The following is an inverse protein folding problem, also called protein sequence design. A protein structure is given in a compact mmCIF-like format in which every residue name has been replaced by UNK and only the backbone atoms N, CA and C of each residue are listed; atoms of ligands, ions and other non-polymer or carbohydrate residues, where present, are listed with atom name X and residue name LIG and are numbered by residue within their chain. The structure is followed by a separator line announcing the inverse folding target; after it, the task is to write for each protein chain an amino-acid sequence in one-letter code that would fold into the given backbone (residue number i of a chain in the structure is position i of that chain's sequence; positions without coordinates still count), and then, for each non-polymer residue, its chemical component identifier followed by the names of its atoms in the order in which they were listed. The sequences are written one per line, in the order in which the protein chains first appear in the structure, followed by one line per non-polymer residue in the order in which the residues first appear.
data_IF_492703729327
#
_entry.id   IF_492703729327
#
_cell.length_a   1.000
_cell.length_b   1.000
_cell.length_c   1.000
_cell.angle_alpha   90.00
_cell.angle_beta   90.00
_cell.angle_gamma   90.00
#
_symmetry.space_group_name_H-M   'P 1'
#
loop_
_entity.id
_entity.type
_entity.pdbx_description
1 polymer ?
#
# COMPACT_ATOMS: atom_id res chain seq x y z
N UNK A 1 1.64 17.39 6.00
CA UNK A 1 1.53 18.88 5.09
C UNK A 1 3.01 18.99 4.64
N UNK A 2 2.88 19.07 3.01
CA UNK A 2 3.94 19.79 2.56
C UNK A 2 4.27 21.36 2.61
N UNK A 3 5.37 21.92 2.75
CA UNK A 3 5.53 22.80 2.35
C UNK A 3 5.38 23.69 0.88
N UNK A 4 4.16 24.48 0.78
CA UNK A 4 4.01 24.87 -0.80
C UNK A 4 5.56 25.58 -1.71
N UNK A 5 5.84 24.70 -2.37
CA UNK A 5 7.05 25.46 -3.30
C UNK A 5 6.80 26.77 -3.69
N UNK A 6 7.62 27.59 -3.49
CA UNK A 6 7.64 29.24 -3.38
C UNK A 6 7.35 29.40 -4.87
N UNK A 7 6.38 30.09 -5.41
CA UNK A 7 6.20 30.74 -7.22
C UNK A 7 7.30 31.79 -6.94
N UNK A 8 8.91 31.37 -7.72
CA UNK A 8 9.45 32.92 -8.10
C UNK A 8 9.25 33.63 -8.71
N UNK A 9 8.35 33.86 -9.73
CA UNK A 9 8.20 34.55 -11.11
C UNK A 9 6.84 34.09 -11.51
N UNK A 10 5.83 34.75 -11.14
CA UNK A 10 4.82 34.46 -11.30
C UNK A 10 3.99 34.76 -12.39
N UNK A 11 4.88 35.65 -13.32
CA UNK A 11 4.39 36.70 -14.94
C UNK A 11 4.06 35.26 -15.87
N UNK A 12 2.83 35.52 -16.24
CA UNK A 12 2.15 35.11 -17.27
C UNK A 12 2.42 35.72 -19.11
N UNK A 13 2.22 35.09 -19.78
CA UNK A 13 2.75 35.17 -20.81
C UNK A 13 2.37 36.36 -21.40
N UNK A 14 0.43 36.58 -20.89
CA UNK A 14 0.40 37.99 -21.20
C UNK A 14 0.87 39.85 -20.46
N UNK A 15 1.72 39.56 -19.46
CA UNK A 15 1.93 40.62 -18.67
C UNK A 15 3.25 40.87 -19.33
N UNK A 16 4.13 39.54 -19.75
CA UNK A 16 5.50 39.47 -20.43
C UNK A 16 5.07 40.26 -21.85
N UNK A 17 3.86 40.00 -22.62
CA UNK A 17 3.66 40.81 -24.01
C UNK A 17 3.41 42.60 -23.50
N UNK A 18 3.04 42.59 -22.28
CA UNK A 18 2.05 43.66 -22.15
C UNK A 18 3.25 44.90 -21.24
N UNK A 19 4.28 44.00 -20.80
CA UNK A 19 5.42 44.41 -20.24
C UNK A 19 6.30 45.16 -21.50
N UNK A 20 6.80 44.59 -22.49
CA UNK A 20 7.56 44.61 -23.60
C UNK A 20 6.74 45.82 -24.56
N UNK A 21 5.24 45.13 -24.60
CA UNK A 21 4.82 46.60 -25.30
C UNK A 21 4.76 47.95 -24.30
N UNK A 22 5.10 48.14 -23.63
CA UNK A 22 5.12 49.00 -22.47
C UNK A 22 6.63 49.91 -22.76
N UNK A 23 7.55 49.03 -23.14
CA UNK A 23 8.86 49.09 -23.54
C UNK A 23 8.92 50.35 -24.97
N UNK A 24 8.03 49.39 -26.05
CA UNK A 24 8.30 50.01 -27.37
C UNK A 24 8.15 51.27 -27.25
N UNK A 25 7.46 52.35 -26.57
CA UNK A 25 7.13 53.76 -26.91
C UNK A 25 8.49 54.43 -26.13
N UNK A 26 9.20 53.91 -25.34
CA UNK A 26 10.18 54.12 -24.52
C UNK A 26 11.66 53.96 -25.65
N UNK A 27 11.85 53.07 -25.75
CA UNK A 27 13.39 52.28 -26.53
C UNK A 27 13.09 52.26 -28.48
N UNK A 28 11.30 52.15 -28.93
CA UNK A 28 11.81 52.23 -29.99
C UNK A 28 10.71 52.84 -30.75
N UNK A 29 10.59 54.21 -30.19
CA UNK A 29 10.07 55.39 -30.89
C UNK A 29 9.07 55.73 -32.49
N UNK A 30 10.51 54.93 -33.14
CA UNK A 30 9.91 55.29 -34.54
C UNK A 30 9.07 53.89 -35.10
N UNK A 31 8.90 52.77 -33.96
CA UNK A 31 8.16 51.61 -34.54
C UNK A 31 6.55 52.43 -33.71
N UNK A 32 6.00 51.86 -34.86
CA UNK A 32 4.44 52.93 -35.17
C UNK A 32 3.02 51.98 -35.00
N UNK A 33 3.35 50.67 -35.71
CA UNK A 33 2.45 50.25 -36.04
C UNK A 33 2.21 49.12 -34.99
N UNK A 34 1.41 48.77 -34.00
CA UNK A 34 1.35 48.08 -32.89
C UNK A 34 -0.02 46.82 -32.76
N UNK A 35 -0.38 46.58 -34.54
CA UNK A 35 -1.54 45.76 -34.58
C UNK A 35 -1.01 44.46 -34.24
N UNK A 36 -1.74 43.56 -34.11
CA UNK A 36 -2.35 42.13 -34.31
C UNK A 36 -1.43 40.91 -35.13
N UNK A 37 -1.23 42.33 -36.66
CA UNK A 37 -0.74 41.67 -37.82
C UNK A 37 0.77 42.49 -37.93
N UNK A 38 1.02 42.95 -37.28
CA UNK A 38 2.79 43.58 -36.65
C UNK A 38 3.57 42.27 -36.65
N UNK A 39 4.76 41.95 -37.53
CA UNK A 39 5.34 41.12 -37.19
C UNK A 39 6.16 41.07 -36.07
N UNK A 40 6.49 42.76 -35.65
CA UNK A 40 7.63 42.69 -34.47
C UNK A 40 6.76 42.41 -33.14
N UNK A 41 5.35 42.46 -33.49
CA UNK A 41 4.53 42.00 -32.39
C UNK A 41 4.05 40.39 -32.19
N UNK A 42 4.66 40.11 -33.32
CA UNK A 42 4.72 38.36 -33.25
C UNK A 42 6.02 37.64 -32.75
N UNK A 43 6.70 38.24 -32.98
CA UNK A 43 8.15 38.15 -32.24
C UNK A 43 7.97 38.60 -30.88
N UNK A 44 7.05 39.54 -30.27
CA UNK A 44 7.35 40.09 -28.85
C UNK A 44 6.44 38.62 -28.26
N UNK A 45 5.20 38.13 -29.21
CA UNK A 45 4.41 37.05 -28.76
C UNK A 45 5.40 35.88 -28.70
N UNK A 46 6.24 35.09 -29.84
CA UNK A 46 7.04 34.26 -29.34
C UNK A 46 7.92 33.94 -28.02
N UNK A 47 8.37 35.48 -27.97
CA UNK A 47 9.46 35.76 -27.05
C UNK A 47 8.87 35.41 -25.72
N UNK A 48 7.93 35.49 -25.84
CA UNK A 48 7.19 35.50 -24.13
C UNK A 48 6.67 34.81 -23.80
N UNK A 49 5.96 33.61 -25.31
CA UNK A 49 6.15 32.07 -24.76
C UNK A 49 7.36 31.60 -24.57
N UNK A 50 8.54 31.28 -25.00
CA UNK A 50 10.24 31.13 -25.03
C UNK A 50 10.27 31.21 -23.08
N UNK A 51 9.85 32.45 -23.15
CA UNK A 51 10.27 32.97 -21.32
C UNK A 51 9.40 32.31 -20.29
N UNK A 52 8.10 32.64 -20.55
CA UNK A 52 7.09 31.66 -20.07
C UNK A 52 7.16 30.15 -19.30
N UNK A 53 7.82 29.54 -20.25
CA UNK A 53 8.45 28.04 -20.35
C UNK A 53 9.49 28.08 -19.67
N UNK A 54 9.93 29.49 -19.71
CA UNK A 54 11.40 29.36 -18.68
C UNK A 54 11.38 29.55 -17.33
N UNK A 55 10.22 30.31 -17.22
CA UNK A 55 9.64 30.83 -15.52
C UNK A 55 9.15 29.59 -15.33
N UNK A 56 8.64 28.40 -16.15
CA UNK A 56 7.89 27.28 -15.44
C UNK A 56 8.85 26.67 -15.08
N UNK A 57 9.80 26.56 -15.76
CA UNK A 57 11.35 25.50 -14.85
C UNK A 57 12.09 26.39 -13.70
N UNK A 58 12.11 27.34 -13.98
CA UNK A 58 12.58 28.46 -12.64
C UNK A 58 11.54 27.81 -11.33
N UNK A 59 10.53 27.71 -11.48
CA UNK A 59 9.49 27.51 -10.42
C UNK A 59 9.55 26.43 -9.84
N UNK A 60 10.35 24.91 -10.70
CA UNK A 60 10.43 24.00 -10.33
C UNK A 60 11.84 23.57 -9.47
N UNK A 61 12.90 24.82 -9.90
CA UNK A 61 14.32 25.00 -9.32
C UNK A 61 13.81 24.87 -7.12
N UNK A 62 12.89 25.44 -6.31
CA UNK A 62 12.83 25.15 -5.37
C UNK A 62 12.74 23.98 -4.60
N UNK A 63 11.80 23.34 -5.11
CA UNK A 63 11.49 21.51 -4.66
C UNK A 63 12.85 21.10 -4.87
N UNK A 64 13.28 20.92 -6.17
CA UNK A 64 14.58 20.52 -6.78
C UNK A 64 15.81 20.30 -5.76
N UNK A 65 16.43 21.64 -5.22
CA UNK A 65 16.38 21.74 -4.05
C UNK A 65 16.53 21.15 -3.32
N UNK A 66 14.88 21.45 -2.26
CA UNK A 66 14.88 21.13 -1.07
C UNK A 66 14.70 19.22 -0.72
N UNK A 67 14.70 18.69 -2.55
CA UNK A 67 15.13 17.51 -2.14
C UNK A 67 16.47 17.32 -2.09
N UNK A 68 17.59 17.39 -2.84
CA UNK A 68 18.87 17.88 -2.62
C UNK A 68 19.16 17.94 -1.36
N UNK A 69 18.77 18.70 -0.84
CA UNK A 69 19.11 19.09 0.89
C UNK A 69 19.44 18.29 1.74
N UNK A 70 17.27 17.19 1.36
CA UNK A 70 17.70 16.50 2.32
C UNK A 70 18.34 14.96 2.09
N UNK A 71 18.40 14.78 0.78
CA UNK A 71 19.49 13.46 0.62
C UNK A 71 20.97 14.04 0.94
N UNK A 72 21.32 15.35 1.39
CA UNK A 72 22.72 15.73 1.48
C UNK A 72 22.99 15.64 3.08
N UNK A 73 21.46 15.55 3.77
CA UNK A 73 21.69 15.49 5.29
C UNK A 73 21.77 14.25 5.70
N UNK A 74 21.48 13.00 4.78
CA UNK A 74 21.28 11.75 4.54
C UNK A 74 19.87 11.34 5.00
N UNK A 75 18.91 12.03 4.52
CA UNK A 75 17.30 11.48 4.43
C UNK A 75 17.02 11.31 3.25
N UNK A 76 16.97 9.74 2.98
CA UNK A 76 16.78 9.20 2.22
C UNK A 76 15.01 8.49 1.95
N UNK A 77 14.72 8.52 1.01
CA UNK A 77 13.33 7.61 0.35
C UNK A 77 13.62 6.62 1.80
N UNK A 78 12.64 5.75 2.39
CA UNK A 78 12.78 4.45 2.79
C UNK A 78 12.18 3.95 1.86
N UNK A 79 12.58 2.37 1.20
CA UNK A 79 12.37 1.54 0.33
C UNK A 79 10.89 1.48 0.93
N UNK A 80 10.17 0.81 -0.22
CA UNK A 80 8.50 0.27 0.17
C UNK A 80 8.82 -1.30 0.96
N UNK A 81 8.29 -1.55 2.49
CA UNK A 81 8.08 -2.66 3.17
C UNK A 81 7.12 -3.38 2.61
N UNK A 82 7.76 -4.73 2.41
CA UNK A 82 6.18 -5.54 1.93
C UNK A 82 5.50 -5.65 3.24
N UNK A 83 4.09 -5.44 3.21
CA UNK A 83 2.83 -5.83 3.98
C UNK A 83 3.08 -7.18 4.47
N UNK A 84 2.97 -7.33 5.76
CA UNK A 84 2.92 -8.65 6.74
C UNK A 84 1.57 -8.30 7.85
N UNK A 85 1.08 -9.74 7.68
CA UNK A 85 -0.32 -9.97 8.53
C UNK A 85 -0.25 -11.56 8.86
N UNK A 86 -0.84 -11.85 9.87
CA UNK A 86 -1.34 -12.97 10.83
C UNK A 86 -2.47 -14.10 9.85
N UNK A 87 -1.84 -15.31 9.78
CA UNK A 87 -2.88 -15.97 8.78
C UNK A 87 -3.44 -17.07 10.17
N UNK A 88 -4.79 -17.67 10.49
CA UNK A 88 -4.93 -18.59 10.71
C UNK A 88 -5.21 -19.98 9.84
N UNK A 89 -4.37 -20.96 9.79
CA UNK A 89 -4.59 -22.53 9.56
C UNK A 89 -5.77 -23.26 10.25
N UNK A 90 -6.83 -23.61 9.53
CA UNK A 90 -7.53 -24.53 10.11
C UNK A 90 -7.67 -25.86 9.36
N UNK A 91 -7.07 -26.98 10.01
CA UNK A 91 -7.81 -28.19 9.35
C UNK A 91 -9.11 -28.29 9.31
N UNK A 92 -9.67 -29.01 8.29
CA UNK A 92 -11.28 -29.21 8.11
C UNK A 92 -11.50 -30.80 8.27
N UNK A 93 -10.27 -31.67 8.13
CA UNK A 93 -10.31 -32.99 8.13
C UNK A 93 -8.91 -33.75 9.31
N UNK A 94 -8.65 -34.64 9.45
CA UNK A 94 -7.96 -35.23 9.93
C UNK A 94 -6.66 -35.12 9.17
N UNK A 95 -5.29 -34.88 9.36
CA UNK A 95 -3.94 -35.45 8.54
C UNK A 95 -4.01 -36.46 7.69
N UNK A 96 -3.98 -36.39 6.83
CA UNK A 96 -3.31 -38.22 6.27
C UNK A 96 -1.95 -38.05 5.32
N UNK A 97 -1.10 -38.98 5.47
CA UNK A 97 -0.16 -38.56 5.06
C UNK A 97 0.29 -39.06 3.26
N UNK A 98 1.26 -38.86 2.42
CA UNK A 98 1.19 -39.11 0.98
C UNK A 98 0.67 -40.66 0.80
N UNK A 99 0.72 -41.35 1.90
CA UNK A 99 -0.28 -42.88 1.32
C UNK A 99 -1.44 -43.17 1.50
N UNK A 100 -2.12 -41.93 2.46
CA UNK A 100 -3.74 -42.15 2.85
C UNK A 100 -3.91 -42.66 4.56
N UNK A 101 -2.81 -42.54 4.78
CA UNK A 101 -2.81 -43.36 5.94
C UNK A 101 -2.48 -41.73 7.11
N UNK A 102 -3.61 -42.42 8.46
CA UNK A 102 -3.13 -40.82 9.68
C UNK A 102 -2.17 -40.78 9.90
N UNK A 103 -1.76 -39.64 9.17
CA UNK A 103 -0.88 -38.54 9.83
C UNK A 103 -0.91 -37.93 11.31
N UNK A 104 -0.11 -37.79 11.95
CA UNK A 104 0.26 -37.23 13.03
C UNK A 104 0.42 -35.54 13.23
N UNK A 105 0.79 -35.00 12.11
CA UNK A 105 1.57 -33.90 11.90
C UNK A 105 1.70 -33.36 10.11
N UNK A 106 1.53 -32.47 9.92
CA UNK A 106 1.41 -31.61 8.85
C UNK A 106 2.61 -30.35 8.79
N UNK A 107 3.43 -29.94 8.16
CA UNK A 107 3.81 -29.14 8.07
C UNK A 107 3.81 -27.84 6.74
N UNK A 108 3.57 -26.84 7.08
CA UNK A 108 3.30 -25.84 5.97
C UNK A 108 4.83 -25.29 5.90
N UNK A 109 5.39 -25.42 4.50
CA UNK A 109 6.47 -24.97 4.09
C UNK A 109 6.76 -23.47 4.41
N UNK A 110 7.42 -22.77 4.73
CA UNK A 110 7.93 -21.40 4.55
C UNK A 110 8.10 -20.85 3.39
N UNK A 111 7.07 -19.76 2.52
CA UNK A 111 7.58 -19.17 1.25
C UNK A 111 6.98 -19.89 0.15
N UNK A 112 6.59 -21.00 0.43
CA UNK A 112 5.55 -22.30 -0.73
C UNK A 112 4.59 -22.31 -0.36
N UNK A 113 3.92 -21.52 0.91
CA UNK A 113 2.30 -21.70 1.42
C UNK A 113 2.38 -20.49 0.51
N UNK A 114 1.26 -20.03 0.14
CA UNK A 114 0.79 -18.69 -0.69
C UNK A 114 -1.06 -18.29 -0.45
N UNK A 115 -1.11 -17.39 0.13
CA UNK A 115 -2.99 -16.83 0.58
C UNK A 115 -2.72 -15.72 -0.21
N UNK A 116 -3.54 -15.42 -0.58
CA UNK A 116 -4.31 -14.24 -1.68
C UNK A 116 -5.30 -13.55 -1.31
N UNK A 117 -5.56 -12.26 -1.67
CA UNK A 117 -6.88 -11.58 -1.25
C UNK A 117 -7.80 -11.87 -1.64
N UNK A 118 -8.86 -11.52 -2.16
CA UNK A 118 -9.97 -11.72 -3.25
C UNK A 118 -10.02 -10.41 -4.35
N UNK A 119 -9.34 -11.34 -5.15
CA UNK A 119 -9.80 -10.52 -6.73
C UNK A 119 -11.22 -10.08 -6.65
N UNK A 120 -11.03 -8.71 -7.19
CA UNK A 120 -12.20 -7.66 -7.64
C UNK A 120 -12.20 -7.46 -9.09
N UNK A 121 -13.77 -6.79 -9.67
CA UNK A 121 -13.46 -6.56 -11.06
C UNK A 121 -12.49 -5.14 -11.34
N UNK A 122 -12.12 -4.69 -10.16
CA UNK A 122 -10.99 -3.57 -10.76
C UNK A 122 -10.01 -3.96 -9.94
N UNK A 123 -9.69 -4.73 -9.00
CA UNK A 123 -8.36 -4.88 -8.42
C UNK A 123 -8.07 -6.60 -8.28
N UNK A 124 -6.65 -6.47 -9.42
CA UNK A 124 -6.33 -7.82 -8.90
C UNK A 124 -5.85 -8.52 -7.63
N UNK A 125 -5.30 -9.94 -7.92
CA UNK A 125 -5.02 -10.23 -6.27
C UNK A 125 -4.00 -10.11 -5.72
N UNK A 126 -4.05 -9.86 -4.35
CA UNK A 126 -2.28 -9.67 -4.11
C UNK A 126 -1.92 -11.00 -3.55
N UNK A 127 -0.84 -11.66 -3.74
CA UNK A 127 -0.34 -12.96 -2.94
C UNK A 127 0.64 -12.58 -1.68
N UNK A 128 0.52 -13.34 -0.91
CA UNK A 128 1.40 -13.35 0.26
C UNK A 128 2.27 -14.81 0.33
N UNK A 129 2.92 -14.55 0.98
CA UNK A 129 3.68 -15.96 1.17
C UNK A 129 3.81 -16.29 2.66
N UNK A 130 4.15 -17.29 3.31
CA UNK A 130 4.42 -17.52 4.40
C UNK A 130 5.88 -16.90 4.87
N UNK A 131 6.45 -16.60 5.42
CA UNK A 131 7.44 -16.01 6.40
C UNK A 131 8.28 -17.24 6.96
N UNK A 132 7.69 -18.08 8.03
CA UNK A 132 7.94 -19.14 8.49
C UNK A 132 7.09 -20.25 8.60
N UNK A 133 8.02 -21.66 8.62
CA UNK A 133 7.35 -22.83 8.48
C UNK A 133 6.00 -22.85 9.71
N UNK A 134 5.13 -23.51 9.37
CA UNK A 134 3.95 -24.17 10.90
C UNK A 134 4.08 -25.08 10.20
N UNK A 135 4.01 -25.82 11.58
CA UNK A 135 4.02 -27.18 11.69
C UNK A 135 2.59 -27.62 12.79
N UNK A 136 1.30 -28.25 12.07
CA UNK A 136 0.31 -28.46 12.89
C UNK A 136 0.08 -29.95 13.01
N UNK A 137 0.19 -29.96 14.77
CA UNK A 137 0.14 -31.37 15.43
C UNK A 137 -1.36 -31.67 15.61
N UNK A 138 -2.08 -32.75 15.46
CA UNK A 138 -3.24 -33.26 15.94
C UNK A 138 -2.86 -34.07 17.13
N UNK A 139 -2.67 -33.49 18.11
CA UNK A 139 -3.09 -34.02 19.75
C UNK A 139 -3.88 -35.08 20.08
N UNK A 140 -2.94 -36.06 20.48
CA UNK A 140 -4.34 -37.52 21.02
C UNK A 140 -4.41 -37.26 22.13
N UNK A 141 -5.61 -37.51 22.31
CA UNK A 141 -6.23 -37.24 24.12
C UNK A 141 -5.24 -38.57 24.73
N UNK A 142 -4.57 -38.82 25.22
CA UNK A 142 -3.99 -39.92 26.00
C UNK A 142 -4.84 -40.18 27.11
N UNK A 143 -5.01 -39.30 27.98
CA UNK A 143 -5.64 -39.82 29.70
C UNK A 143 -6.57 -38.15 29.87
N UNK A 144 -7.66 -38.73 29.94
CA UNK A 144 -8.66 -38.27 31.18
C UNK A 144 -8.84 -38.68 32.31
N UNK A 145 -8.48 -37.72 32.88
CA UNK A 145 -8.39 -38.21 34.96
C UNK A 145 -9.80 -37.23 35.10
N UNK A 146 -10.69 -38.16 36.10
CA UNK A 146 -11.25 -37.30 36.99
C UNK A 146 -11.02 -37.44 38.41
N UNK A 147 -11.32 -36.61 38.99
CA UNK A 147 -11.49 -36.82 40.65
C UNK A 147 -12.39 -36.87 40.86
N UNK A 148 -13.50 -37.97 41.69
CA UNK A 148 -14.46 -37.87 42.12
C UNK A 148 -14.47 -36.74 43.17
N UNK A 149 -14.96 -34.99 43.33
CA UNK A 149 -15.23 -34.59 44.33
C UNK A 149 -15.91 -35.34 45.67
N UNK A 150 -14.97 -35.24 47.01
CA UNK A 150 -14.93 -36.17 48.15
C UNK A 150 -16.41 -35.86 48.33
N UNK A 151 -17.20 -37.08 48.20
CA UNK A 151 -18.50 -37.00 48.18
C UNK A 151 -18.77 -36.81 50.00
N UNK A 152 -18.78 -35.41 51.00
CA UNK A 152 -18.93 -35.25 52.18
C UNK A 152 -20.27 -35.36 52.64
N UNK A 153 -20.98 -36.34 52.05
CA UNK A 153 -21.85 -37.21 52.80
C UNK A 153 -23.29 -36.51 52.89
N UNK A 154 -23.39 -35.52 52.12
CA UNK A 154 -24.34 -35.04 51.54
C UNK A 154 -25.25 -34.82 50.30
N UNK A 155 -26.36 -35.40 50.36
CA UNK A 155 -27.29 -35.81 49.23
C UNK A 155 -27.48 -36.49 48.25
N UNK A 156 -27.53 -38.02 48.41
CA UNK A 156 -27.81 -38.76 47.40
C UNK A 156 -29.18 -38.63 46.89
N UNK A 157 -29.34 -37.93 45.39
CA UNK A 157 -30.46 -37.79 44.79
C UNK A 157 -29.93 -39.20 43.44
N UNK A 158 -31.08 -40.02 43.44
CA UNK A 158 -31.29 -41.43 42.46
C UNK A 158 -31.50 -40.75 41.28
N UNK A 159 -31.18 -40.42 40.20
CA UNK A 159 -31.35 -40.44 38.52
C UNK A 159 -30.62 -41.36 37.80
N UNK A 160 -30.92 -42.88 37.72
CA UNK A 160 -30.33 -43.38 36.84
C UNK A 160 -30.18 -43.21 35.13
N UNK A 161 -29.03 -43.27 34.59
CA UNK A 161 -28.85 -43.79 33.34
C UNK A 161 -29.49 -42.85 32.00
N UNK A 162 -28.47 -42.57 30.91
CA UNK A 162 -28.72 -42.05 29.88
C UNK A 162 -27.41 -42.07 29.23
N UNK A 163 -26.70 -43.34 29.24
CA UNK A 163 -25.22 -43.64 28.60
C UNK A 163 -26.01 -42.97 26.59
N UNK A 164 -25.31 -42.36 26.40
CA UNK A 164 -25.19 -42.18 24.69
C UNK A 164 -24.13 -43.03 24.27
N UNK A 165 -23.97 -44.00 23.10
CA UNK A 165 -22.33 -44.37 22.84
C UNK A 165 -23.10 -43.68 21.44
N UNK A 166 -22.20 -42.66 21.14
CA UNK A 166 -21.97 -42.03 19.62
C UNK A 166 -20.70 -42.78 18.79
N UNK A 167 -21.11 -44.16 18.65
CA UNK A 167 -20.39 -45.19 17.78
C UNK A 167 -21.22 -45.88 17.29
N UNK A 168 -21.66 -45.22 16.22
CA UNK A 168 -22.66 -46.81 14.69
C UNK A 168 -21.70 -46.26 13.28
N UNK A 169 -21.09 -46.98 12.63
CA UNK A 169 -20.60 -46.56 11.51
C UNK A 169 -22.33 -47.34 10.63
N UNK A 170 -22.41 -46.60 9.52
CA UNK A 170 -22.98 -47.24 8.36
C UNK A 170 -21.98 -46.98 7.33
N UNK A 171 -21.54 -47.66 6.09
CA UNK A 171 -22.34 -48.84 5.93
C UNK A 171 -22.76 -48.61 4.42
#
# INVERSE_FOLDING_TARGET
MSLPSPNLDDRKFQDLVDDAKRQIGLRCPDWTDHNVSDPGVTLIELFASMVEQALFRLNQVPEKNFIRFLEMIGINLEMPEPARTDLLFRLTRPVEDRQGEEAYEIVLPARDTVAATVRTETEEAIEFSTDAELRMVRPKLAHVFAIPGTDDGLAQDDRVAGTRDLNREKG
#
